data_IF_688559636825
#
_entry.id   IF_688559636825
#
_cell.length_a   1.000
_cell.length_b   1.000
_cell.length_c   1.000
_cell.angle_alpha   90.00
_cell.angle_beta   90.00
_cell.angle_gamma   90.00
#
_symmetry.space_group_name_H-M   'P 1'
#
loop_
_entity.id
_entity.type
_entity.pdbx_description
1 polymer ?
#
# COMPACT_ATOMS: atom_id res chain seq x y z
N UNK A 1 9.55 -0.87 -5.62
CA UNK A 1 8.55 -0.27 -6.61
C UNK A 1 7.24 -1.11 -6.32
N UNK A 2 6.19 -0.56 -6.77
CA UNK A 2 4.24 -0.87 -6.70
C UNK A 2 4.18 -0.68 -7.98
N UNK A 3 3.37 -2.24 -8.48
CA UNK A 3 2.22 -1.67 -9.53
C UNK A 3 1.28 -2.59 -8.97
N UNK A 4 0.36 -2.01 -9.87
CA UNK A 4 -1.46 -2.35 -10.13
C UNK A 4 -2.63 -1.55 -10.62
N UNK A 5 -3.53 -2.15 -10.76
CA UNK A 5 -4.73 -1.58 -10.37
C UNK A 5 -5.89 -1.87 -9.40
N UNK A 6 -6.63 -1.06 -9.04
CA UNK A 6 -7.31 -0.93 -7.54
C UNK A 6 -8.93 -0.92 -8.29
N UNK A 7 -9.68 -1.76 -7.48
CA UNK A 7 -10.98 -1.60 -8.07
C UNK A 7 -11.93 -0.52 -6.66
N UNK A 8 -13.08 -0.19 -6.44
CA UNK A 8 -13.31 0.56 -5.91
C UNK A 8 -13.95 -0.52 -4.35
N UNK A 9 -13.77 -1.58 -4.05
CA UNK A 9 -13.56 -2.34 -2.99
C UNK A 9 -12.09 -2.69 -2.34
N UNK A 10 -11.06 -1.95 -3.05
CA UNK A 10 -9.65 -2.05 -3.14
C UNK A 10 -9.02 -3.30 -3.07
N UNK A 11 -9.70 -3.88 -4.10
CA UNK A 11 -9.36 -5.40 -4.50
C UNK A 11 -8.06 -4.90 -5.96
N UNK A 12 -6.67 -5.55 -5.99
CA UNK A 12 -6.04 -5.44 -6.69
C UNK A 12 -6.21 -6.16 -7.49
N UNK A 13 -6.36 -5.15 -9.00
CA UNK A 13 -6.69 -6.01 -10.69
C UNK A 13 -5.23 -7.04 -11.24
N UNK A 14 -5.19 -7.64 -12.08
CA UNK A 14 -4.37 -7.70 -12.69
C UNK A 14 -3.75 -6.92 -13.91
N UNK A 15 -2.52 -6.35 -14.19
CA UNK A 15 -1.63 -5.89 -14.97
C UNK A 15 -1.12 -6.44 -15.90
N UNK A 16 -0.87 -5.67 -16.98
CA UNK A 16 0.06 -6.34 -18.21
C UNK A 16 1.14 -5.75 -17.95
N UNK A 17 2.33 -6.33 -18.33
CA UNK A 17 3.78 -6.23 -18.21
C UNK A 17 4.45 -6.38 -17.13
N UNK A 18 4.09 -7.51 -16.82
CA UNK A 18 4.54 -7.75 -15.07
C UNK A 18 6.34 -7.83 -14.71
N UNK A 19 6.03 -9.00 -16.19
CA UNK A 19 8.08 -9.50 -15.83
C UNK A 19 8.81 -8.21 -16.70
N UNK A 20 8.47 -7.13 -17.26
CA UNK A 20 8.96 -6.14 -17.80
C UNK A 20 9.43 -5.20 -16.72
N UNK A 21 8.09 -4.76 -15.95
CA UNK A 21 8.20 -3.85 -14.55
C UNK A 21 9.23 -4.57 -13.26
N UNK A 22 9.35 -6.02 -12.91
CA UNK A 22 9.87 -6.54 -12.19
C UNK A 22 11.60 -5.85 -12.58
N UNK A 23 11.95 -6.24 -13.77
CA UNK A 23 12.71 -6.86 -14.14
C UNK A 23 13.37 -5.44 -14.28
N UNK A 24 12.57 -4.06 -14.86
CA UNK A 24 13.11 -2.96 -15.29
C UNK A 24 13.65 -2.49 -13.94
N UNK A 25 12.59 -2.43 -12.42
CA UNK A 25 13.01 -1.92 -11.40
C UNK A 25 14.23 -3.10 -10.30
N UNK A 26 14.42 -4.16 -10.92
CA UNK A 26 15.56 -4.95 -10.54
C UNK A 26 16.87 -3.89 -11.00
N UNK A 27 16.72 -4.06 -11.86
CA UNK A 27 18.31 -3.16 -13.40
C UNK A 27 18.41 -2.06 -12.53
N UNK A 28 17.55 -1.34 -12.35
CA UNK A 28 17.76 0.10 -11.18
C UNK A 28 18.64 -0.33 -10.14
N UNK A 29 18.02 -1.13 -9.43
CA UNK A 29 18.22 -1.60 -8.41
C UNK A 29 19.46 -1.95 -8.01
N UNK A 30 20.34 -3.09 -9.06
CA UNK A 30 21.80 -3.49 -9.64
C UNK A 30 22.38 -2.54 -9.64
N UNK A 31 22.31 -1.51 -10.58
CA UNK A 31 23.24 -0.34 -10.84
C UNK A 31 22.96 0.57 -9.84
N UNK A 32 22.11 0.50 -8.52
CA UNK A 32 22.30 1.58 -7.43
C UNK A 32 22.99 1.20 -6.34
N UNK A 33 23.16 -0.01 -6.64
CA UNK A 33 23.68 -1.22 -5.37
C UNK A 33 22.33 -2.21 -4.90
N UNK A 34 22.31 -2.75 -4.48
CA UNK A 34 20.97 -3.68 -4.13
C UNK A 34 21.70 -3.61 -2.67
N UNK A 35 21.15 -3.57 -1.37
CA UNK A 35 20.72 -3.17 -0.34
C UNK A 35 20.05 -4.62 0.40
N UNK A 36 18.85 -5.42 -0.28
CA UNK A 36 18.78 -6.52 0.47
C UNK A 36 17.27 -6.03 1.00
N UNK A 37 16.68 -4.73 0.74
CA UNK A 37 15.67 -4.63 1.08
C UNK A 37 14.92 -3.68 -0.32
N UNK A 38 15.03 -4.16 -1.54
CA UNK A 38 14.93 -3.91 -2.47
C UNK A 38 13.45 -5.24 -3.09
N UNK A 39 12.29 -4.43 -3.52
CA UNK A 39 11.72 -5.39 -4.06
C UNK A 39 10.34 -4.56 -5.03
N UNK A 40 9.57 -5.45 -5.47
CA UNK A 40 8.65 -5.00 -6.36
C UNK A 40 7.34 -5.55 -5.29
N UNK A 41 5.97 -5.35 -5.32
CA UNK A 41 4.53 -4.99 -4.85
C UNK A 41 3.72 -5.27 -6.26
N UNK A 42 3.26 -6.94 -6.21
CA UNK A 42 2.47 -7.30 -7.81
C UNK A 42 1.20 -7.52 -7.59
N UNK A 43 0.49 -7.60 -8.43
CA UNK A 43 -0.92 -8.68 -7.89
C UNK A 43 -0.69 -9.61 -7.67
N UNK A 44 -1.30 -11.01 -6.70
CA UNK A 44 -1.25 -11.99 -6.56
C UNK A 44 -2.57 -13.15 -8.07
N UNK A 45 -3.28 -12.22 -8.46
CA UNK A 45 -3.23 -12.91 -9.74
C UNK A 45 -2.38 -12.78 -11.02
N UNK A 46 -0.99 -11.85 -10.79
CA UNK A 46 -0.13 -12.21 -11.99
C UNK A 46 0.99 -13.24 -11.42
N UNK A 47 0.64 -13.87 -10.45
CA UNK A 47 2.18 -14.76 -10.09
C UNK A 47 2.35 -16.14 -11.21
N UNK A 48 0.92 -16.73 -11.65
CA UNK A 48 0.93 -17.57 -12.98
C UNK A 48 1.79 -17.01 -14.39
N UNK A 49 1.77 -15.64 -14.68
CA UNK A 49 2.24 -14.91 -15.45
C UNK A 49 4.12 -14.53 -15.42
N UNK A 50 4.15 -14.93 -14.14
CA UNK A 50 6.20 -14.88 -14.17
C UNK A 50 6.81 -15.61 -14.50
N UNK A 51 7.59 -15.24 -15.62
CA UNK A 51 8.57 -15.51 -16.73
C UNK A 51 9.42 -14.85 -16.11
N UNK A 52 10.33 -14.90 -14.97
CA UNK A 52 11.66 -13.55 -14.83
C UNK A 52 13.05 -14.58 -15.60
N UNK A 53 13.93 -13.24 -16.05
CA UNK A 53 15.37 -14.01 -16.06
C UNK A 53 15.94 -14.61 -14.74
N UNK A 54 16.74 -15.00 -14.58
CA UNK A 54 17.57 -15.94 -13.78
C UNK A 54 18.30 -15.26 -13.03
N UNK A 55 18.75 -14.06 -13.51
CA UNK A 55 19.77 -13.59 -12.41
C UNK A 55 18.48 -12.34 -11.25
N UNK A 56 17.16 -12.60 -11.73
CA UNK A 56 16.22 -12.07 -10.76
C UNK A 56 15.74 -12.81 -10.24
N UNK A 57 15.70 -14.16 -10.33
CA UNK A 57 15.56 -15.24 -9.33
C UNK A 57 16.41 -15.88 -8.89
N UNK A 58 17.49 -15.67 -9.19
CA UNK A 58 19.10 -15.71 -7.77
C UNK A 58 18.85 -14.79 -7.11
N UNK A 59 18.81 -13.50 -7.16
CA UNK A 59 18.56 -12.61 -6.44
C UNK A 59 18.07 -12.59 -5.32
N UNK A 60 16.67 -13.38 -5.81
CA UNK A 60 15.13 -13.19 -4.91
C UNK A 60 15.81 -14.57 -3.90
N UNK A 61 16.08 -15.44 -4.39
CA UNK A 61 16.67 -16.86 -3.18
C UNK A 61 17.83 -16.35 -2.30
N UNK A 62 18.79 -15.57 -3.00
CA UNK A 62 19.82 -15.09 -2.51
C UNK A 62 19.43 -13.75 -0.96
N UNK A 63 17.55 -13.47 -1.09
CA UNK A 63 17.22 -12.66 -0.21
C UNK A 63 17.83 -10.97 -0.52
N UNK A 64 18.45 -10.57 -1.50
CA UNK A 64 18.78 -9.45 -2.20
C UNK A 64 17.85 -8.35 -2.58
N UNK A 65 16.77 -9.20 -3.39
CA UNK A 65 15.57 -8.98 -3.65
C UNK A 65 14.49 -9.02 -3.81
N UNK A 66 13.33 -8.92 -3.53
CA UNK A 66 11.97 -9.16 -3.06
C UNK A 66 10.77 -8.47 -3.93
N UNK A 67 9.77 -9.96 -4.16
CA UNK A 67 8.87 -9.71 -4.73
C UNK A 67 7.46 -10.37 -4.03
N UNK A 68 6.45 -9.13 -3.49
CA UNK A 68 5.20 -9.49 -2.55
C UNK A 68 4.12 -9.46 -3.18
N UNK A 69 3.46 -10.48 -3.51
CA UNK A 69 2.12 -10.65 -4.42
C UNK A 69 0.79 -10.12 -3.00
N UNK A 70 0.26 -9.01 -3.71
CA UNK A 70 -0.97 -8.61 -2.83
C UNK A 70 -2.25 -8.61 -3.75
N UNK A 71 -3.22 -9.25 -2.65
CA UNK A 71 -4.67 -8.74 -2.99
C UNK A 71 -5.60 -8.03 -2.66
N UNK A 72 -5.42 -6.78 -1.73
CA UNK A 72 -5.75 -5.61 -1.23
C UNK A 72 -4.93 -4.75 -1.57
N UNK A 73 -5.39 -3.40 -1.07
CA UNK A 73 -4.52 -2.67 -0.82
C UNK A 73 -4.08 -2.62 0.70
N UNK A 74 -4.92 -2.88 1.90
CA UNK A 74 -4.80 -3.28 2.95
C UNK A 74 -3.31 -3.61 2.87
N UNK A 75 -3.07 -5.22 1.86
CA UNK A 75 -1.56 -5.29 2.48
C UNK A 75 -0.61 -4.73 1.62
N UNK A 76 -1.09 -4.22 0.69
CA UNK A 76 0.04 -3.19 -0.02
C UNK A 76 0.62 -2.30 1.20
N UNK A 77 -0.47 -1.60 1.61
CA UNK A 77 -0.23 -0.21 2.86
C UNK A 77 0.83 -1.03 3.80
N UNK A 78 0.65 -2.20 4.22
CA UNK A 78 1.35 -2.81 5.50
C UNK A 78 2.53 -2.79 5.18
N UNK A 79 2.84 -3.75 4.14
CA UNK A 79 4.41 -3.71 3.31
C UNK A 79 5.17 -2.59 3.33
N UNK A 80 4.55 -1.56 2.66
CA UNK A 80 5.18 -0.29 2.43
C UNK A 80 5.48 0.85 3.57
N UNK A 81 4.67 0.61 4.82
CA UNK A 81 4.73 0.87 5.88
C UNK A 81 5.28 0.80 7.26
N UNK A 82 5.41 -0.57 7.08
CA UNK A 82 5.29 -1.83 8.17
C UNK A 82 4.44 -1.50 9.64
N UNK A 83 3.37 -0.98 8.96
CA UNK A 83 2.36 -0.62 9.96
C UNK A 83 0.97 -0.87 9.59
N UNK A 84 0.18 -2.23 10.35
CA UNK A 84 -1.13 -2.64 9.89
C UNK A 84 -2.08 -1.67 9.55
N UNK A 85 -2.92 -2.02 8.12
CA UNK A 85 -4.16 -1.17 7.60
C UNK A 85 -4.79 -1.07 8.55
N UNK A 86 -5.10 -1.66 9.27
CA UNK A 86 -6.44 -1.79 10.62
C UNK A 86 -8.03 -1.97 10.15
N UNK A 87 -8.69 -2.67 11.03
CA UNK A 87 -10.20 -2.64 10.29
C UNK A 87 -11.05 -2.24 11.45
N UNK A 88 -12.11 -1.77 10.85
CA UNK A 88 -13.30 -1.12 11.72
C UNK A 88 -13.51 -1.85 12.55
N UNK A 89 -13.39 -1.81 14.04
CA UNK A 89 -13.83 -2.89 14.94
C UNK A 89 -15.81 -2.59 14.95
N UNK A 90 -16.69 -3.28 15.65
CA UNK A 90 -18.02 -3.34 15.77
C UNK A 90 -18.60 -2.40 15.72
N UNK A 91 -18.02 -1.03 16.74
CA UNK A 91 -18.33 0.57 16.70
C UNK A 91 -17.74 1.52 15.92
N UNK A 92 -17.21 0.70 14.50
CA UNK A 92 -16.61 1.35 13.56
C UNK A 92 -15.44 2.28 13.75
N UNK A 93 -14.36 1.78 14.65
CA UNK A 93 -13.37 2.43 15.02
C UNK A 93 -12.20 1.67 14.39
N UNK A 94 -11.15 2.40 14.36
CA UNK A 94 -10.41 2.24 13.14
C UNK A 94 -8.67 1.63 14.79
N UNK A 95 -8.01 0.80 14.89
CA UNK A 95 -6.63 0.82 16.46
C UNK A 95 -6.11 1.68 15.98
N UNK A 96 -6.15 1.93 16.99
CA UNK A 96 -5.05 3.52 17.23
C UNK A 96 -3.63 3.65 16.55
N UNK A 97 -3.04 2.13 16.31
CA UNK A 97 -1.64 2.14 15.91
C UNK A 97 -1.84 1.08 14.48
N UNK A 98 -3.07 2.01 13.71
CA UNK A 98 -3.37 0.96 12.47
C UNK A 98 -2.70 2.60 11.10
N UNK A 99 -2.26 2.33 9.79
CA UNK A 99 -2.63 3.65 8.91
C UNK A 99 -4.48 4.35 8.86
N UNK A 100 -5.43 3.38 8.72
CA UNK A 100 -6.84 3.83 8.35
C UNK A 100 -7.10 5.15 9.60
N UNK A 101 -6.42 4.53 11.12
CA UNK A 101 -6.30 5.23 12.10
C UNK A 101 -6.10 6.79 12.03
N UNK A 102 -4.82 6.50 11.35
CA UNK A 102 -4.30 8.02 11.12
C UNK A 102 -4.63 8.79 9.96
N UNK A 103 -5.17 7.96 9.39
CA UNK A 103 -6.19 9.02 8.15
C UNK A 103 -7.04 9.51 8.47
N UNK A 104 -7.83 8.31 9.34
CA UNK A 104 -9.01 8.68 9.53
C UNK A 104 -9.14 10.57 11.01
N UNK A 105 -8.02 10.51 11.98
CA UNK A 105 -7.76 11.48 12.62
C UNK A 105 -6.88 12.69 11.74
N UNK A 106 -5.81 12.34 10.66
CA UNK A 106 -5.98 13.94 9.99
C UNK A 106 -7.22 14.35 9.03
N UNK A 107 -7.99 13.35 8.41
CA UNK A 107 -8.94 13.95 7.84
C UNK A 107 -9.90 14.96 9.11
N UNK A 108 -9.92 13.88 10.30
CA UNK A 108 -11.01 15.03 10.85
C UNK A 108 -10.34 16.62 11.38
N UNK A 109 -8.90 16.26 11.59
CA UNK A 109 -8.23 17.91 11.53
C UNK A 109 -8.53 18.66 10.47
N UNK A 110 -8.31 17.64 9.04
CA UNK A 110 -8.28 18.76 7.72
C UNK A 110 -9.80 19.34 7.46
N UNK A 111 -10.83 18.76 8.20
CA UNK A 111 -12.39 19.08 8.30
C UNK A 111 -12.28 20.40 9.39
N UNK A 112 -11.86 19.85 10.80
CA UNK A 112 -11.94 21.38 11.34
C UNK A 112 -11.40 22.58 11.01
N UNK A 113 -10.40 22.35 10.71
CA UNK A 113 -9.48 23.38 9.95
C UNK A 113 -10.09 24.16 8.92
N UNK A 114 -10.94 23.52 7.88
CA UNK A 114 -11.79 24.02 6.90
C UNK A 114 -12.74 24.72 7.11
N UNK A 115 -13.77 24.01 8.46
CA UNK A 115 -14.55 24.82 8.97
C UNK A 115 -14.46 25.95 9.85
N UNK A 116 -13.02 25.99 10.06
CA UNK A 116 -12.68 27.45 10.99
C UNK A 116 -12.19 28.20 9.67
N UNK A 117 -12.26 28.11 8.38
CA UNK A 117 -11.64 28.79 7.69
C UNK A 117 -12.79 29.27 7.06
N UNK A 118 -13.98 29.02 6.96
CA UNK A 118 -15.26 29.28 6.67
C UNK A 118 -16.01 29.99 7.31
N UNK A 119 -15.55 30.25 8.73
CA UNK A 119 -16.31 31.06 9.52
C UNK A 119 -17.97 29.87 9.90
N UNK A 120 -17.60 28.68 9.50
CA UNK A 120 -18.93 28.08 9.62
C UNK A 120 -18.65 27.46 10.91
N UNK A 121 -19.93 27.50 12.24
CA UNK A 121 -19.37 26.95 13.51
C UNK A 121 -19.57 25.83 13.25
N UNK A 122 -18.40 25.16 14.16
CA UNK A 122 -18.09 23.91 14.83
C UNK A 122 -19.03 23.84 15.68
N UNK A 123 -20.38 23.17 15.63
CA UNK A 123 -20.76 22.89 17.00
C UNK A 123 -20.95 21.08 17.38
N UNK A 124 -20.30 21.39 18.15
CA UNK A 124 -19.63 19.59 18.15
C UNK A 124 -20.90 18.83 19.73
N UNK A 125 -22.17 19.82 19.65
CA UNK A 125 -23.33 19.28 20.00
C UNK A 125 -24.48 18.15 19.30
N UNK A 126 -23.79 17.72 17.96
CA UNK A 126 -25.11 17.30 17.16
C UNK A 126 -24.64 15.47 17.48
N UNK A 127 -23.64 15.24 18.27
CA UNK A 127 -23.58 13.65 18.29
C UNK A 127 -24.16 12.97 19.25
N UNK A 128 -25.40 13.92 20.70
CA UNK A 128 -25.83 13.36 21.23
C UNK A 128 -27.59 13.61 21.10
N UNK A 129 -27.67 12.70 19.97
CA UNK A 129 -29.12 12.84 20.29
C UNK A 129 -29.61 11.05 19.80
#
# INVERSE_FOLDING_TARGET
AVTGSINQRGEIQPIGGVNEKIEGFYHICKVKRLTGKQGVIIPRSNIKHLMLKDEVIEAVDKGQFHIWAVSTIEEGIEILTGVPAGEKDKKGKYPKSSVNYMVSKRLDELTLNYLKHQKIPTDKKRRRK
#
